data_IF_860900447950
#
_entry.id   IF_860900447950
#
_cell.length_a   1.000
_cell.length_b   1.000
_cell.length_c   1.000
_cell.angle_alpha   90.00
_cell.angle_beta   90.00
_cell.angle_gamma   90.00
#
_symmetry.space_group_name_H-M   'P 1'
#
loop_
_entity.id
_entity.type
_entity.pdbx_description
1 polymer ?
#
# COMPACT_ATOMS: atom_id res chain seq x y z
N UNK A 1 -40.57 -1.00 -16.07
CA UNK A 1 -40.76 -1.85 -14.76
C UNK A 1 -38.88 -2.57 -15.15
N UNK A 2 -38.81 -2.41 -16.54
CA UNK A 2 -37.60 -3.29 -16.77
C UNK A 2 -36.17 -2.32 -16.48
N UNK A 3 -36.22 -0.82 -16.14
CA UNK A 3 -35.01 -0.06 -16.18
C UNK A 3 -34.73 0.13 -14.84
N UNK A 4 -35.17 -0.40 -13.84
CA UNK A 4 -35.22 -0.10 -12.22
C UNK A 4 -34.00 -1.38 -12.11
N UNK A 5 -34.59 -2.86 -12.63
CA UNK A 5 -33.95 -3.87 -12.65
C UNK A 5 -32.64 -4.09 -12.94
N UNK A 6 -32.34 -3.33 -13.62
CA UNK A 6 -31.51 -3.07 -14.99
C UNK A 6 -30.63 -2.12 -14.26
N UNK A 7 -30.78 -1.21 -13.81
CA UNK A 7 -29.92 0.01 -12.82
C UNK A 7 -29.43 -0.96 -11.75
N UNK A 8 -30.44 -1.21 -10.77
CA UNK A 8 -29.86 -1.99 -9.52
C UNK A 8 -29.15 -3.16 -9.74
N UNK A 9 -29.08 -4.55 -10.72
CA UNK A 9 -28.03 -4.89 -11.58
C UNK A 9 -26.40 -4.16 -11.93
N UNK A 10 -26.97 -3.31 -12.80
CA UNK A 10 -25.52 -2.81 -12.71
C UNK A 10 -24.32 -2.27 -11.69
N UNK A 11 -25.71 -1.56 -10.34
CA UNK A 11 -24.79 -1.38 -9.37
C UNK A 11 -24.25 -1.93 -8.54
N UNK A 12 -24.54 -3.12 -8.78
CA UNK A 12 -23.82 -4.55 -8.10
C UNK A 12 -23.12 -4.82 -8.45
N UNK A 13 -22.71 -4.93 -10.51
CA UNK A 13 -21.76 -5.50 -11.40
C UNK A 13 -20.61 -4.47 -10.72
N UNK A 14 -21.26 -3.06 -10.61
CA UNK A 14 -19.85 -2.07 -10.49
C UNK A 14 -18.90 -2.31 -9.18
N UNK A 15 -19.87 -2.58 -7.93
CA UNK A 15 -19.27 -2.78 -6.77
C UNK A 15 -18.45 -4.25 -6.65
N UNK A 16 -19.12 -5.25 -7.17
CA UNK A 16 -18.45 -6.32 -7.57
C UNK A 16 -16.92 -6.07 -7.92
N UNK A 17 -17.08 -5.44 -8.97
CA UNK A 17 -15.61 -4.94 -10.45
C UNK A 17 -14.47 -3.91 -9.57
N UNK A 18 -14.95 -3.51 -8.67
CA UNK A 18 -13.95 -2.16 -7.69
C UNK A 18 -13.52 -2.38 -6.50
N UNK A 19 -14.69 -3.82 -6.29
CA UNK A 19 -14.01 -4.16 -4.95
C UNK A 19 -13.28 -5.65 -4.65
N UNK A 20 -13.42 -6.35 -6.14
CA UNK A 20 -12.68 -7.41 -6.59
C UNK A 20 -11.36 -6.89 -7.10
N UNK A 21 -11.53 -6.08 -8.23
CA UNK A 21 -10.13 -5.76 -8.48
C UNK A 21 -9.43 -4.63 -7.65
N UNK A 22 -9.71 -4.24 -6.60
CA UNK A 22 -8.96 -3.53 -5.39
C UNK A 22 -8.47 -4.60 -4.62
N UNK A 23 -8.88 -5.68 -4.14
CA UNK A 23 -8.53 -6.38 -3.19
C UNK A 23 -7.77 -7.43 -4.10
N UNK A 24 -7.71 -7.66 -5.83
CA UNK A 24 -6.59 -8.27 -6.15
C UNK A 24 -5.22 -7.66 -6.22
N UNK A 25 -5.65 -6.86 -6.63
CA UNK A 25 -3.99 -5.41 -6.59
C UNK A 25 -3.91 -5.41 -5.26
N UNK A 26 -4.65 -5.44 -4.02
CA UNK A 26 -3.40 -5.77 -3.23
C UNK A 26 -2.76 -6.79 -2.49
N UNK A 27 -3.36 -7.95 -2.93
CA UNK A 27 -2.85 -9.06 -3.02
C UNK A 27 -1.67 -9.58 -3.82
N UNK A 28 -2.10 -9.12 -5.34
CA UNK A 28 -1.01 -9.18 -6.18
C UNK A 28 0.40 -8.04 -5.43
N UNK A 29 0.38 -6.90 -5.61
CA UNK A 29 1.31 -5.70 -4.98
C UNK A 29 2.04 -6.42 -3.94
N UNK A 30 1.18 -6.84 -3.38
CA UNK A 30 2.14 -6.94 -1.36
C UNK A 30 2.28 -8.32 -1.76
N UNK A 31 1.81 -9.52 -2.01
CA UNK A 31 2.05 -10.89 -1.82
C UNK A 31 3.28 -11.26 -3.13
N UNK A 32 3.09 -10.84 -4.38
CA UNK A 32 3.77 -11.30 -5.80
C UNK A 32 4.44 -10.01 -5.98
N UNK A 33 4.47 -8.95 -6.66
CA UNK A 33 4.98 -8.09 -6.83
C UNK A 33 6.17 -7.21 -6.59
N UNK A 34 5.87 -7.62 -4.73
CA UNK A 34 7.15 -6.63 -4.18
C UNK A 34 8.51 -7.95 -3.82
N UNK A 35 8.24 -8.90 -3.84
CA UNK A 35 8.71 -10.28 -3.49
C UNK A 35 9.63 -10.07 -4.61
N UNK A 36 9.26 -10.11 -5.99
CA UNK A 36 9.66 -10.53 -6.89
C UNK A 36 10.77 -9.95 -7.65
N UNK A 37 10.55 -8.25 -6.99
CA UNK A 37 11.15 -7.48 -7.52
C UNK A 37 12.33 -6.92 -6.88
N UNK A 38 11.99 -7.58 -5.20
CA UNK A 38 13.07 -7.22 -4.39
C UNK A 38 14.26 -8.06 -4.87
N UNK A 39 13.72 -9.25 -4.80
CA UNK A 39 15.08 -10.54 -5.54
C UNK A 39 15.49 -9.93 -6.60
N UNK A 40 15.05 -9.68 -7.74
CA UNK A 40 15.06 -9.40 -8.56
C UNK A 40 16.10 -8.13 -9.15
N UNK A 41 15.23 -7.15 -8.51
CA UNK A 41 16.28 -5.43 -9.21
C UNK A 41 17.73 -5.05 -7.96
N UNK A 42 18.54 -4.36 -8.59
CA UNK A 42 18.98 -3.89 -7.52
C UNK A 42 18.22 -2.85 -6.47
N UNK A 43 18.52 -2.67 -5.04
CA UNK A 43 18.02 -1.72 -4.38
C UNK A 43 17.27 -0.85 -4.25
N UNK A 44 17.94 0.14 -4.44
CA UNK A 44 17.71 1.75 -5.53
C UNK A 44 16.99 1.62 -6.50
N UNK A 45 17.08 0.56 -7.52
CA UNK A 45 16.38 0.40 -8.48
C UNK A 45 15.21 0.10 -8.15
N UNK A 46 14.87 -0.76 -7.86
CA UNK A 46 13.28 -1.51 -6.86
C UNK A 46 12.82 -0.02 -5.99
N UNK A 47 13.58 0.49 -5.13
CA UNK A 47 13.25 1.75 -4.35
C UNK A 47 12.29 2.82 -5.48
N UNK A 48 13.00 3.31 -6.22
CA UNK A 48 12.41 4.18 -7.57
C UNK A 48 11.74 3.33 -8.11
N UNK A 49 11.03 2.31 -8.60
CA UNK A 49 10.37 1.87 -9.37
C UNK A 49 8.40 2.03 -7.87
N UNK A 50 9.23 1.68 -6.59
CA UNK A 50 8.14 1.91 -5.16
C UNK A 50 7.35 2.85 -5.47
N UNK A 51 8.61 3.95 -5.51
CA UNK A 51 8.26 5.72 -5.02
C UNK A 51 6.98 6.21 -6.80
N UNK A 52 7.03 5.50 -7.77
CA UNK A 52 6.44 5.93 -8.76
C UNK A 52 5.12 4.90 -8.80
N UNK A 53 5.12 4.02 -8.39
CA UNK A 53 3.93 3.12 -8.68
C UNK A 53 2.90 3.23 -7.31
N UNK A 54 3.70 3.77 -6.14
CA UNK A 54 3.19 3.24 -4.76
C UNK A 54 2.36 4.62 -4.55
N UNK A 55 1.99 5.80 -4.84
CA UNK A 55 1.74 6.49 -4.68
C UNK A 55 0.11 6.50 -5.51
N UNK A 56 0.29 6.16 -6.70
CA UNK A 56 -0.96 5.65 -7.93
C UNK A 56 -1.71 4.56 -6.83
N UNK A 57 -0.98 3.71 -6.76
CA UNK A 57 -1.65 2.61 -6.44
C UNK A 57 -2.36 2.57 -4.56
N UNK A 58 -1.98 3.19 -3.85
CA UNK A 58 -2.57 3.63 -2.64
C UNK A 58 -4.18 4.95 -3.20
N UNK A 59 -3.34 5.62 -3.93
CA UNK A 59 -4.77 6.57 -4.08
C UNK A 59 -6.14 6.05 -5.28
N UNK A 60 -5.41 4.44 -5.85
CA UNK A 60 -6.02 3.77 -6.91
C UNK A 60 -7.39 3.08 -5.52
N UNK A 61 -6.58 2.66 -4.70
CA UNK A 61 -6.99 1.84 -3.71
C UNK A 61 -7.94 2.34 -2.45
N UNK A 62 -7.38 4.21 -2.15
CA UNK A 62 -8.49 4.57 -1.78
C UNK A 62 -10.25 5.22 -2.57
N UNK A 63 -9.62 5.39 -3.89
CA UNK A 63 -10.58 5.70 -4.68
C UNK A 63 -11.51 4.28 -4.81
N UNK A 64 -11.19 3.02 -5.09
CA UNK A 64 -12.16 1.87 -4.73
C UNK A 64 -13.00 1.68 -3.39
N UNK A 65 -12.10 2.13 -2.37
CA UNK A 65 -12.32 1.82 -0.91
C UNK A 65 -13.98 3.25 -0.77
N UNK A 66 -13.56 3.92 -1.39
CA UNK A 66 -14.94 5.28 -1.49
C UNK A 66 -16.01 4.60 -2.01
N UNK A 67 -15.57 4.66 -3.40
CA UNK A 67 -16.78 4.07 -4.54
C UNK A 67 -17.50 3.01 -3.66
N UNK A 68 -16.74 2.16 -3.53
CA UNK A 68 -17.23 0.82 -2.62
C UNK A 68 -18.59 1.53 -1.68
N UNK A 69 -17.69 2.23 -0.50
CA UNK A 69 -18.51 2.49 0.70
C UNK A 69 -19.60 3.24 0.03
N UNK A 70 -19.67 4.68 -1.29
CA UNK A 70 -21.00 5.33 -1.29
C UNK A 70 -22.06 4.29 -1.89
N UNK A 71 -21.59 3.51 -2.80
CA UNK A 71 -22.25 2.14 -3.16
C UNK A 71 -23.39 1.75 -2.08
N UNK A 72 -23.09 0.93 -1.46
CA UNK A 72 -22.94 0.15 0.02
C UNK A 72 -24.16 1.29 0.67
N UNK A 73 -23.32 2.45 0.92
CA UNK A 73 -24.23 3.43 1.77
C UNK A 73 -25.59 3.84 1.29
N UNK A 74 -25.66 3.87 0.05
CA UNK A 74 -26.81 4.46 -0.99
C UNK A 74 -28.09 3.35 -0.93
N UNK A 75 -27.52 2.37 -0.89
CA UNK A 75 -28.51 1.45 -0.95
C UNK A 75 -28.80 1.15 0.42
N UNK A 76 -28.68 1.53 1.75
CA UNK A 76 -29.36 1.62 3.16
C UNK A 76 -30.35 2.57 3.45
N UNK A 77 -31.19 1.44 4.15
CA UNK A 77 -32.41 2.78 5.15
C UNK A 77 -31.59 2.92 6.50
N UNK A 78 -30.71 3.67 6.88
CA UNK A 78 -29.91 4.08 8.29
C UNK A 78 -31.03 3.33 9.68
N UNK A 79 -32.32 4.00 9.38
CA UNK A 79 -33.17 3.53 10.29
C UNK A 79 -33.06 2.01 11.11
N UNK A 80 -33.09 1.31 10.06
CA UNK A 80 -32.96 -0.25 10.51
C UNK A 80 -31.93 -1.06 9.45
N UNK A 81 -30.73 -0.50 9.93
CA UNK A 81 -29.54 -1.51 9.88
C UNK A 81 -29.43 -2.72 10.40
N UNK A 82 -29.22 -4.02 9.68
CA UNK A 82 -28.73 -5.18 10.62
C UNK A 82 -27.46 -5.11 10.72
N UNK A 83 -27.84 -6.20 11.98
CA UNK A 83 -25.85 -6.15 12.59
C UNK A 83 -24.97 -6.18 11.33
N UNK A 84 -25.34 -7.25 10.34
CA UNK A 84 -23.84 -7.66 8.95
C UNK A 84 -24.13 -6.56 8.54
N UNK A 85 -25.18 -5.37 8.01
CA UNK A 85 -25.34 -4.38 7.13
C UNK A 85 -24.57 -3.33 7.88
N UNK A 86 -24.55 -2.90 9.36
CA UNK A 86 -23.80 -2.19 9.82
C UNK A 86 -22.21 -2.80 9.75
N UNK A 87 -22.05 -3.73 10.20
CA UNK A 87 -20.47 -4.62 9.75
C UNK A 87 -19.75 -4.52 8.80
N UNK A 88 -20.85 -4.32 7.67
CA UNK A 88 -20.36 -4.29 5.91
C UNK A 88 -20.06 -2.56 5.66
N UNK A 89 -20.53 -1.91 6.38
CA UNK A 89 -20.30 -0.21 6.42
C UNK A 89 -18.95 0.11 7.20
N UNK A 90 -19.35 -0.49 8.61
CA UNK A 90 -18.31 -0.29 9.36
C UNK A 90 -16.84 -0.69 8.66
N UNK A 91 -16.68 -1.99 8.52
CA UNK A 91 -15.44 -2.21 7.65
C UNK A 91 -15.28 -1.51 6.54
N UNK A 92 -15.86 -1.02 5.39
CA UNK A 92 -15.48 -0.44 4.33
C UNK A 92 -15.38 0.85 4.88
N UNK A 93 -16.08 1.21 5.87
CA UNK A 93 -15.20 2.72 6.22
C UNK A 93 -13.63 3.00 6.71
N UNK A 94 -13.80 1.97 7.49
CA UNK A 94 -12.12 1.31 8.19
C UNK A 94 -11.18 1.22 7.19
N UNK A 95 -11.59 0.69 5.80
CA UNK A 95 -10.46 0.24 4.86
C UNK A 95 -11.10 1.79 4.21
N UNK A 96 -12.06 2.43 3.71
CA UNK A 96 -11.53 4.02 3.47
C UNK A 96 -10.12 4.72 4.66
N UNK A 97 -10.43 4.47 5.23
CA UNK A 97 -9.64 5.43 6.36
C UNK A 97 -8.20 5.13 6.30
N UNK A 98 -7.79 3.37 6.56
CA UNK A 98 -6.70 2.96 6.06
C UNK A 98 -5.95 3.38 4.94
N UNK A 99 -6.85 3.12 3.72
CA UNK A 99 -6.00 3.49 2.35
C UNK A 99 -5.73 4.95 2.43
N UNK A 100 -6.83 6.07 3.31
CA UNK A 100 -6.29 6.99 3.38
C UNK A 100 -5.52 7.70 3.75
N UNK A 101 -5.12 7.44 5.00
CA UNK A 101 -4.07 7.30 5.81
C UNK A 101 -2.70 7.00 5.14
N UNK A 102 -2.74 5.70 4.15
CA UNK A 102 -1.89 5.22 3.27
C UNK A 102 -1.04 5.86 2.38
N UNK A 103 -1.98 6.62 1.52
CA UNK A 103 -1.97 7.40 0.38
C UNK A 103 -1.62 8.89 0.70
N UNK A 104 -1.89 9.21 1.74
CA UNK A 104 -1.98 10.81 2.48
C UNK A 104 -0.58 11.33 3.25
N UNK A 105 -0.56 9.92 3.97
CA UNK A 105 0.40 9.97 5.22
C UNK A 105 1.62 9.24 4.96
N UNK A 106 1.40 7.98 4.85
CA UNK A 106 2.46 7.07 5.33
C UNK A 106 3.02 7.09 4.04
N UNK A 107 2.42 6.49 2.91
CA UNK A 107 3.49 6.77 1.89
C UNK A 107 4.35 7.90 1.46
N UNK A 108 4.11 8.98 1.60
CA UNK A 108 5.26 10.58 1.26
C UNK A 108 6.68 9.90 2.24
N UNK A 109 5.96 9.92 3.37
CA UNK A 109 6.79 9.86 4.49
C UNK A 109 7.58 8.26 4.34
N UNK A 110 6.84 7.19 3.79
CA UNK A 110 7.85 6.34 3.75
C UNK A 110 8.92 6.48 2.38
N UNK A 111 8.76 6.90 1.45
CA UNK A 111 8.70 7.48 0.19
C UNK A 111 10.38 8.14 0.97
N UNK A 112 10.26 9.71 1.11
CA UNK A 112 11.27 10.51 1.90
C UNK A 112 12.01 9.92 2.65
N UNK A 113 11.67 8.74 3.67
CA UNK A 113 12.72 8.27 4.30
C UNK A 113 13.76 7.07 3.51
N UNK A 114 13.12 6.89 2.51
CA UNK A 114 13.73 5.61 1.89
C UNK A 114 14.56 6.72 0.90
N UNK A 115 14.14 8.04 0.52
CA UNK A 115 15.19 8.68 -0.46
C UNK A 115 16.00 8.99 0.85
N UNK A 116 16.47 9.58 1.57
CA UNK A 116 17.31 9.41 2.77
C UNK A 116 18.27 8.56 3.23
N UNK A 117 17.83 7.68 2.63
CA UNK A 117 18.77 6.13 3.24
C UNK A 117 19.59 5.98 1.63
N UNK A 118 18.74 6.37 0.80
CA UNK A 118 19.50 6.09 -0.85
C UNK A 118 20.44 6.77 -0.36
N UNK A 119 20.44 7.91 -0.39
CA UNK A 119 21.64 9.32 -0.61
C UNK A 119 22.80 9.09 0.37
N UNK A 120 22.67 8.39 1.46
CA UNK A 120 23.49 8.10 2.92
C UNK A 120 24.13 6.61 1.98
N UNK A 121 23.36 5.90 1.43
CA UNK A 121 23.86 4.31 0.55
C UNK A 121 24.75 4.32 -0.26
N UNK A 122 24.50 6.14 -1.33
CA UNK A 122 25.00 5.71 -2.45
C UNK A 122 26.40 7.29 -1.92
N UNK A 123 26.56 7.87 -1.21
CA UNK A 123 27.48 8.41 -0.69
C UNK A 123 28.85 7.23 -0.07
N UNK A 124 28.45 5.56 0.14
CA UNK A 124 29.57 5.06 -0.02
C UNK A 124 29.53 3.67 -0.85
N UNK A 125 28.97 4.09 -1.83
CA UNK A 125 29.18 3.26 -3.13
C UNK A 125 28.11 1.79 -2.91
N UNK A 126 26.73 2.80 -2.51
CA UNK A 126 25.80 0.76 -2.17
C UNK A 126 24.73 1.56 -2.60
N UNK A 127 23.91 0.92 -3.56
CA UNK A 127 22.59 0.35 -3.38
C UNK A 127 22.26 0.14 -4.91
N UNK A 128 23.01 -0.27 -5.78
CA UNK A 128 23.26 -0.88 -7.13
C UNK A 128 23.35 -2.44 -7.35
N UNK A 129 23.37 -3.36 -5.97
CA UNK A 129 23.78 -4.46 -5.74
C UNK A 129 22.04 -4.97 -5.38
N UNK A 130 22.33 -6.50 -6.27
CA UNK A 130 20.87 -7.49 -5.85
C UNK A 130 20.89 -8.03 -4.58
N UNK A 131 19.76 -8.17 -3.89
CA UNK A 131 19.99 -8.16 -2.73
C UNK A 131 20.04 -10.00 -2.71
N UNK A 132 21.60 -10.53 -2.16
CA UNK A 132 21.90 -11.35 -1.80
C UNK A 132 23.02 -11.92 -2.75
N UNK A 133 23.22 -10.75 -3.67
CA UNK A 133 24.67 -11.02 -4.69
C UNK A 133 25.34 -10.76 -4.47
N UNK A 134 25.99 -10.53 -3.40
CA UNK A 134 27.00 -10.11 -2.00
C UNK A 134 27.87 -11.29 -1.34
N UNK A 135 29.09 -11.56 -1.77
CA UNK A 135 29.81 -13.05 -1.09
C UNK A 135 30.81 -12.14 0.15
N UNK A 136 30.03 -11.95 1.59
CA UNK A 136 30.42 -11.50 2.45
C UNK A 136 29.85 -10.94 3.28
N UNK A 137 30.41 -10.32 4.27
CA UNK A 137 29.21 -9.78 5.47
C UNK A 137 28.84 -8.12 4.67
N UNK A 138 27.55 -8.72 5.20
CA UNK A 138 26.01 -7.56 4.08
C UNK A 138 26.89 -6.30 4.84
N UNK A 139 27.37 -5.69 3.73
CA UNK A 139 27.41 -3.69 3.88
C UNK A 139 27.04 -2.99 4.92
N UNK A 140 25.25 -3.04 4.31
CA UNK A 140 24.56 -2.29 4.98
C UNK A 140 24.48 -2.53 6.55
N UNK A 141 24.43 -3.91 6.63
CA UNK A 141 24.12 -4.21 8.22
C UNK A 141 25.88 -3.45 9.29
N UNK A 142 26.96 -3.31 8.09
CA UNK A 142 28.19 -2.89 9.14
C UNK A 142 28.12 -1.38 8.60
N UNK A 143 27.45 -0.88 7.88
CA UNK A 143 26.47 0.92 7.75
C UNK A 143 25.57 1.22 8.79
N UNK A 144 24.92 0.23 9.49
CA UNK A 144 23.89 0.70 10.49
C UNK A 144 25.09 0.31 11.54
N UNK A 145 25.77 -0.84 11.84
CA UNK A 145 26.53 -0.82 13.01
C UNK A 145 27.79 0.35 13.22
N UNK A 146 27.88 0.87 11.73
CA UNK A 146 28.90 2.53 11.89
C UNK A 146 28.54 3.53 12.14
N UNK A 147 27.63 3.36 11.56
CA UNK A 147 26.36 5.14 11.78
C UNK A 147 25.39 4.83 12.38
N UNK A 148 24.93 5.71 13.69
CA UNK A 148 24.25 5.96 14.15
C UNK A 148 22.90 6.91 13.26
N UNK A 149 23.26 7.72 12.46
CA UNK A 149 22.40 8.29 11.96
C UNK A 149 21.67 7.32 10.84
N UNK A 150 22.57 6.52 9.63
CA UNK A 150 21.95 5.70 9.21
C UNK A 150 20.75 4.79 9.78
N UNK A 151 21.65 4.21 11.11
CA UNK A 151 20.52 3.59 11.87
C UNK A 151 19.29 3.85 11.90
N UNK A 152 19.36 4.89 12.61
CA UNK A 152 18.40 6.12 13.30
C UNK A 152 17.09 6.31 11.90
N UNK A 153 17.83 6.49 10.66
CA UNK A 153 16.54 6.57 9.63
C UNK A 153 16.36 5.34 9.38
N UNK A 154 17.12 4.28 9.22
CA UNK A 154 16.32 2.57 8.83
C UNK A 154 15.65 2.15 9.33
N UNK A 155 15.49 2.71 10.90
CA UNK A 155 14.37 2.53 11.72
C UNK A 155 13.09 3.25 11.44
N UNK A 156 13.25 3.98 11.07
CA UNK A 156 12.08 5.29 10.93
C UNK A 156 11.49 4.26 9.34
N UNK A 157 12.57 4.36 8.57
CA UNK A 157 11.77 4.25 7.47
C UNK A 157 11.02 2.27 7.73
N UNK A 158 11.34 0.97 8.43
CA UNK A 158 11.11 -0.01 8.96
C UNK A 158 9.46 0.26 9.30
N UNK A 159 9.71 1.58 10.27
CA UNK A 159 8.36 1.55 10.89
C UNK A 159 7.42 2.37 9.82
N UNK A 160 7.96 3.44 9.35
CA UNK A 160 6.89 3.87 7.95
C UNK A 160 6.24 2.52 7.06
N UNK A 161 6.92 1.64 6.74
CA UNK A 161 6.98 1.14 5.68
C UNK A 161 6.07 -0.12 6.28
N UNK A 162 6.37 -0.50 7.62
CA UNK A 162 5.49 -1.63 8.51
C UNK A 162 4.07 -1.48 8.79
N UNK A 163 3.84 0.21 8.93
CA UNK A 163 2.82 0.62 9.28
C UNK A 163 2.13 0.58 7.81
N UNK A 164 2.72 1.13 6.78
CA UNK A 164 2.04 1.13 5.62
C UNK A 164 1.58 0.18 5.23
N UNK A 165 2.27 -0.91 5.29
CA UNK A 165 1.77 -2.65 5.10
C UNK A 165 0.32 -2.65 5.59
N UNK A 166 0.40 -2.97 6.82
CA UNK A 166 -0.63 -2.96 7.91
C UNK A 166 -2.13 -2.39 7.54
N UNK A 167 -1.93 -1.50 7.45
CA UNK A 167 -2.63 -0.30 6.57
C UNK A 167 -3.04 -0.53 4.93
N UNK A 168 -2.70 -1.23 4.42
CA UNK A 168 -2.86 -2.03 3.14
C UNK A 168 -3.71 -3.18 3.09
N UNK A 169 -3.64 -3.71 3.93
CA UNK A 169 -4.23 -5.60 4.28
C UNK A 169 -5.58 -4.80 4.82
N UNK A 170 -6.26 -3.64 5.58
CA UNK A 170 -7.46 -3.54 6.33
C UNK A 170 -8.38 -3.15 4.72
#
# INVERSE_FOLDING_TARGET
>A
MEEGGNLGGLIKMVHLLVLSGAWGMQMWVTFVSGFLLFRSLPRHTFGLVQSKLFPFYFHISMGCAFVNLCILASQHAWAQLTFWEASQLYLLFLSLTLATVNARWLEPRTTAAMWALQTVEKERGLGGEVPGSHQGPDPYRQLREKDPKYSALRQNFFRYHGLSSLCNLG
#
